data_IF_678567597667
#
_entry.id   IF_678567597667
#
_cell.length_a   1.000
_cell.length_b   1.000
_cell.length_c   1.000
_cell.angle_alpha   90.00
_cell.angle_beta   90.00
_cell.angle_gamma   90.00
#
_symmetry.space_group_name_H-M   'P 1'
#
loop_
_entity.id
_entity.type
_entity.pdbx_description
1 polymer ?
#
# COMPACT_ATOMS: atom_id res chain seq x y z
N UNK A 1 20.56 -57.08 9.12
CA UNK A 1 20.22 -55.53 9.48
C UNK A 1 19.14 -55.71 9.57
N UNK A 2 18.47 -55.01 11.13
CA UNK A 2 17.24 -55.31 11.53
C UNK A 2 16.10 -54.60 10.75
N UNK A 3 15.36 -55.03 10.23
CA UNK A 3 14.06 -54.19 9.69
C UNK A 3 13.98 -53.05 10.34
N UNK A 4 13.70 -52.73 11.68
CA UNK A 4 13.69 -51.88 12.83
C UNK A 4 14.64 -51.06 12.84
N UNK A 5 15.58 -50.97 12.16
CA UNK A 5 16.59 -49.64 12.17
C UNK A 5 16.36 -49.19 10.82
N UNK A 6 16.26 -49.74 9.42
CA UNK A 6 15.16 -49.16 8.17
C UNK A 6 14.26 -48.32 8.60
N UNK A 7 13.31 -48.88 9.07
CA UNK A 7 11.92 -48.58 9.35
C UNK A 7 11.90 -46.83 10.24
N UNK A 8 13.03 -46.48 11.17
CA UNK A 8 13.42 -46.19 11.79
C UNK A 8 13.97 -44.87 11.28
N UNK A 9 14.64 -45.62 10.16
CA UNK A 9 16.15 -43.99 9.04
C UNK A 9 14.70 -43.48 8.48
N UNK A 10 13.82 -44.69 7.73
CA UNK A 10 12.26 -44.26 6.93
C UNK A 10 11.68 -42.66 7.43
N UNK A 11 11.22 -43.20 8.35
CA UNK A 11 10.39 -42.28 9.45
C UNK A 11 11.54 -41.08 9.51
N UNK A 12 12.32 -41.00 10.49
CA UNK A 12 13.37 -39.70 10.54
C UNK A 12 13.59 -38.97 9.39
N UNK A 13 13.66 -39.56 7.94
CA UNK A 13 13.48 -38.94 7.14
C UNK A 13 12.39 -38.23 6.66
N UNK A 14 11.06 -39.05 6.50
CA UNK A 14 10.07 -37.98 6.71
C UNK A 14 9.66 -37.04 7.26
N UNK A 15 10.09 -37.25 8.34
CA UNK A 15 9.85 -36.13 8.97
C UNK A 15 10.59 -34.90 9.25
N UNK A 16 11.51 -34.96 8.50
CA UNK A 16 12.86 -33.93 8.09
C UNK A 16 12.46 -33.40 7.09
N UNK A 17 11.73 -34.11 6.03
CA UNK A 17 10.73 -32.96 5.20
C UNK A 17 10.11 -32.41 5.20
N UNK A 18 8.89 -33.15 5.94
CA UNK A 18 7.60 -32.17 6.71
C UNK A 18 8.31 -31.07 7.48
N UNK A 19 9.41 -31.27 8.03
CA UNK A 19 9.89 -29.70 8.90
C UNK A 19 10.28 -28.59 8.15
N UNK A 20 11.10 -29.11 6.87
CA UNK A 20 11.82 -28.21 6.03
C UNK A 20 10.84 -27.56 5.29
N UNK A 21 9.62 -28.59 5.01
CA UNK A 21 8.39 -27.60 4.26
C UNK A 21 7.53 -27.04 5.04
N UNK A 22 7.41 -26.94 6.69
CA UNK A 22 6.63 -26.51 7.05
C UNK A 22 7.30 -25.23 7.59
N UNK A 23 8.51 -25.10 7.58
CA UNK A 23 9.36 -24.04 7.92
C UNK A 23 9.19 -23.12 6.51
N UNK A 24 9.75 -23.70 5.25
CA UNK A 24 9.41 -22.89 4.53
C UNK A 24 7.95 -22.24 3.80
N UNK A 25 7.00 -22.83 4.72
CA UNK A 25 5.71 -22.57 4.26
C UNK A 25 5.38 -20.91 5.07
N UNK A 26 6.24 -21.32 7.04
CA UNK A 26 5.57 -20.42 7.58
C UNK A 26 6.36 -19.39 7.57
N UNK A 27 8.06 -19.13 6.52
CA UNK A 27 8.72 -18.18 6.76
C UNK A 27 8.09 -17.67 5.14
N UNK A 28 7.44 -18.15 4.30
CA UNK A 28 6.28 -17.36 3.22
C UNK A 28 5.11 -16.93 3.57
N UNK A 29 4.79 -17.58 4.72
CA UNK A 29 3.48 -16.51 5.52
C UNK A 29 3.86 -15.49 5.84
N UNK A 30 5.00 -15.72 6.85
CA UNK A 30 5.27 -14.09 7.71
C UNK A 30 5.64 -13.07 6.35
N UNK A 31 6.58 -13.53 5.70
CA UNK A 31 6.94 -12.46 4.26
C UNK A 31 6.11 -12.04 3.84
N UNK A 32 4.99 -12.95 3.49
CA UNK A 32 3.73 -12.07 2.09
C UNK A 32 2.76 -11.44 3.74
N UNK A 33 2.90 -11.81 4.95
CA UNK A 33 2.52 -10.62 5.96
C UNK A 33 2.52 -9.23 5.94
N UNK A 34 4.42 -9.38 6.26
CA UNK A 34 4.91 -8.39 6.63
C UNK A 34 4.93 -7.38 5.55
N UNK A 35 4.98 -7.86 3.99
CA UNK A 35 4.67 -6.89 2.95
C UNK A 35 2.84 -6.58 2.66
N UNK A 36 1.90 -7.25 3.07
CA UNK A 36 0.91 -6.49 3.39
C UNK A 36 0.94 -5.98 4.20
N UNK A 37 0.80 -6.02 5.17
CA UNK A 37 0.46 -4.65 6.16
C UNK A 37 1.15 -3.52 6.04
N UNK A 38 2.70 -3.53 5.06
CA UNK A 38 3.31 -2.47 4.55
C UNK A 38 2.75 -1.05 3.67
N UNK A 39 1.84 -2.63 2.82
CA UNK A 39 1.19 -1.66 1.85
C UNK A 39 -0.13 -1.04 2.32
N UNK A 40 -1.06 -2.13 3.20
CA UNK A 40 -2.22 -1.20 4.02
C UNK A 40 -1.73 -0.22 4.84
N UNK A 41 -0.30 -0.14 5.54
CA UNK A 41 -0.16 1.18 6.18
C UNK A 41 -0.18 2.10 5.41
N UNK A 42 0.62 2.19 4.23
CA UNK A 42 0.85 3.00 3.31
C UNK A 42 -0.02 3.67 2.69
N UNK A 43 -0.75 2.77 2.62
CA UNK A 43 -2.14 3.16 1.50
C UNK A 43 -3.35 4.03 2.82
N UNK A 44 -3.47 3.60 4.39
CA UNK A 44 -4.25 4.10 5.29
C UNK A 44 -3.26 5.97 5.45
N UNK A 45 -2.46 5.63 5.33
CA UNK A 45 -1.56 6.42 5.69
C UNK A 45 -1.60 8.17 4.53
N UNK A 46 -1.31 8.01 3.21
CA UNK A 46 -1.56 8.55 2.10
C UNK A 46 -3.09 8.77 2.27
N UNK A 47 -4.22 8.14 2.34
CA UNK A 47 -5.63 8.07 2.41
C UNK A 47 -5.51 9.72 3.66
N UNK A 48 -5.13 9.31 4.38
CA UNK A 48 -5.28 10.37 6.08
C UNK A 48 -4.96 11.29 5.35
N UNK A 49 -3.27 11.73 5.16
CA UNK A 49 -2.53 12.34 4.99
C UNK A 49 -2.99 13.71 3.62
N UNK A 50 -3.34 12.76 2.21
CA UNK A 50 -3.07 13.36 1.00
C UNK A 50 -4.97 13.75 0.74
N UNK A 51 -5.48 12.81 0.73
CA UNK A 51 -7.28 12.64 0.60
C UNK A 51 -7.77 13.92 0.98
N UNK A 52 -7.96 14.72 1.95
CA UNK A 52 -8.41 15.35 2.61
C UNK A 52 -7.95 16.70 2.17
N UNK A 53 -6.27 17.13 1.37
CA UNK A 53 -5.84 17.88 1.08
C UNK A 53 -5.84 18.06 -1.00
N UNK A 54 -6.70 16.90 -1.19
CA UNK A 54 -6.58 16.83 -2.69
C UNK A 54 -7.26 18.49 -3.56
N UNK A 55 -8.34 18.81 -3.09
CA UNK A 55 -8.89 19.57 -3.75
C UNK A 55 -8.00 20.96 -3.02
N UNK A 56 -7.77 21.16 -2.28
CA UNK A 56 -6.60 22.31 -2.06
C UNK A 56 -5.34 22.35 -2.96
N UNK A 57 -4.66 21.16 -2.97
CA UNK A 57 -3.54 20.58 -4.05
C UNK A 57 -4.13 20.92 -5.68
N UNK A 58 -5.61 20.54 -5.97
CA UNK A 58 -5.50 20.52 -7.50
C UNK A 58 -5.58 22.34 -7.58
N UNK A 59 -5.87 22.97 -6.90
CA UNK A 59 -6.14 24.26 -7.28
C UNK A 59 -4.99 25.00 -7.27
N UNK A 60 -3.41 24.56 -6.58
CA UNK A 60 -2.82 24.75 -6.56
C UNK A 60 -1.78 24.28 -7.89
N UNK A 61 -2.38 22.92 -8.19
CA UNK A 61 -1.77 21.98 -9.46
C UNK A 61 -2.40 23.19 -10.96
N UNK A 62 -3.77 23.95 -11.07
CA UNK A 62 -4.17 24.73 -11.93
C UNK A 62 -2.85 25.96 -12.15
N UNK A 63 -2.83 26.59 -10.75
CA UNK A 63 -2.28 27.95 -10.98
C UNK A 63 -0.31 27.76 -11.33
N UNK A 64 0.25 26.43 -10.80
CA UNK A 64 1.67 25.97 -11.01
C UNK A 64 2.38 24.88 -11.54
N UNK A 65 1.10 24.75 -12.79
CA UNK A 65 1.33 23.31 -12.87
C UNK A 65 2.15 23.79 -14.32
N UNK A 66 3.56 23.33 -14.42
CA UNK A 66 4.34 23.23 -15.75
C UNK A 66 3.76 22.18 -16.67
N UNK A 67 3.89 22.15 -18.21
CA UNK A 67 3.40 21.90 -19.25
C UNK A 67 3.45 20.15 -19.30
N UNK A 68 2.90 19.32 -19.39
CA UNK A 68 3.07 18.09 -19.34
C UNK A 68 3.17 17.11 -18.09
N UNK A 69 3.20 17.82 -16.46
CA UNK A 69 3.36 17.40 -15.59
C UNK A 69 1.94 16.55 -15.04
N UNK A 70 1.78 16.19 -14.29
CA UNK A 70 0.50 14.48 -14.12
C UNK A 70 0.45 15.32 -12.42
N UNK A 71 -1.26 15.47 -12.11
CA UNK A 71 -1.14 15.95 -10.79
C UNK A 71 -0.70 14.48 -9.86
N UNK A 72 -1.05 13.80 -10.02
CA UNK A 72 -0.55 12.77 -9.22
C UNK A 72 1.12 12.44 -9.06
N UNK A 73 1.84 13.39 -9.95
CA UNK A 73 3.71 13.18 -9.42
C UNK A 73 3.70 14.78 -9.20
N UNK A 74 3.08 15.35 -9.06
CA UNK A 74 2.87 17.30 -8.33
C UNK A 74 2.63 16.57 -7.13
N UNK A 75 1.52 16.20 -6.29
CA UNK A 75 0.99 15.43 -5.06
C UNK A 75 1.94 14.65 -4.72
N UNK A 76 2.80 13.68 -5.39
CA UNK A 76 4.19 12.84 -4.69
C UNK A 76 4.99 13.83 -4.44
N UNK A 77 5.64 14.78 -5.44
CA UNK A 77 6.39 15.99 -4.67
C UNK A 77 6.14 16.39 -3.66
N UNK A 78 4.99 17.38 -3.52
CA UNK A 78 4.14 18.04 -2.58
C UNK A 78 4.25 17.02 -1.19
N UNK A 79 4.39 15.83 -1.45
CA UNK A 79 4.30 14.97 0.31
C UNK A 79 5.34 13.97 0.37
N UNK A 80 6.49 14.61 -0.41
CA UNK A 80 7.71 13.25 -0.35
C UNK A 80 8.39 12.97 0.42
N UNK A 81 8.65 14.66 1.68
CA UNK A 81 9.06 14.81 2.86
C UNK A 81 8.50 13.99 3.86
N UNK A 82 7.37 14.07 3.71
CA UNK A 82 6.27 12.94 4.47
C UNK A 82 6.30 11.26 5.00
N UNK A 83 6.50 10.65 3.58
CA UNK A 83 6.65 9.61 3.22
C UNK A 83 8.26 8.87 3.18
N UNK A 84 9.28 10.07 3.53
CA UNK A 84 10.70 9.71 3.50
C UNK A 84 10.75 8.34 4.01
N UNK A 85 10.53 8.04 4.91
CA UNK A 85 11.20 6.67 5.69
C UNK A 85 10.09 5.67 5.33
N UNK A 86 9.06 5.99 4.44
CA UNK A 86 8.36 4.45 3.37
C UNK A 86 9.19 4.46 2.00
N UNK A 87 9.02 3.33 1.47
CA UNK A 87 9.39 2.83 -0.03
C UNK A 87 8.64 3.65 -1.01
N UNK A 88 9.55 4.62 -1.41
CA UNK A 88 9.00 5.56 -2.23
C UNK A 88 7.98 4.84 -3.64
N UNK A 89 8.70 3.95 -4.07
CA UNK A 89 7.36 3.39 -5.39
C UNK A 89 6.61 3.11 -4.77
N UNK A 90 6.38 2.79 -3.52
CA UNK A 90 5.07 2.14 -3.20
C UNK A 90 4.27 3.39 -2.54
N UNK A 91 4.32 4.42 -1.93
CA UNK A 91 3.86 5.74 -2.05
C UNK A 91 3.48 6.09 -3.39
N UNK A 92 4.48 6.31 -4.20
CA UNK A 92 3.76 6.36 -5.70
C UNK A 92 2.74 6.29 -5.99
N UNK A 93 2.66 5.01 -5.98
CA UNK A 93 1.58 4.13 -6.64
C UNK A 93 0.27 4.11 -5.69
N UNK A 94 0.35 4.66 -4.61
CA UNK A 94 -0.70 4.77 -3.55
C UNK A 94 -1.30 6.35 -3.56
N UNK A 95 -0.33 7.40 -3.89
CA UNK A 95 -0.44 8.74 -4.05
C UNK A 95 -1.17 8.70 -5.49
N UNK A 96 -0.63 7.81 -6.58
CA UNK A 96 -1.73 8.08 -7.54
C UNK A 96 -2.75 7.12 -7.84
N UNK A 97 -2.79 5.78 -7.07
CA UNK A 97 -4.63 5.70 -6.52
C UNK A 97 -5.26 6.58 -6.25
N UNK A 98 -5.23 7.70 -5.22
CA UNK A 98 -5.85 7.98 -4.33
C UNK A 98 -6.00 9.40 -5.64
N UNK A 99 -5.46 9.97 -6.39
CA UNK A 99 -5.74 11.03 -6.96
C UNK A 99 -6.37 10.62 -7.80
N UNK A 100 -6.12 9.53 -8.25
CA UNK A 100 -7.15 9.08 -9.67
C UNK A 100 -8.94 8.52 -9.05
N UNK A 101 -8.21 7.99 -8.39
CA UNK A 101 -10.24 8.27 -7.26
C UNK A 101 -10.78 8.99 -6.92
N UNK A 102 -10.11 10.15 -7.01
CA UNK A 102 -10.15 11.49 -6.59
C UNK A 102 -10.64 12.19 -8.21
N UNK A 103 -10.27 12.42 -9.44
CA UNK A 103 -10.46 12.95 -10.46
C UNK A 103 -11.62 12.02 -11.13
N UNK A 104 -11.79 10.71 -11.05
CA UNK A 104 -12.92 9.95 -11.68
C UNK A 104 -14.22 9.64 -10.78
N UNK A 105 -14.69 10.73 -9.19
CA UNK A 105 -15.35 10.87 -8.56
C UNK A 105 -16.07 12.02 -9.50
N UNK A 106 -17.55 11.61 -9.67
CA UNK A 106 -18.60 12.10 -10.10
C UNK A 106 -19.07 13.46 -9.33
N UNK A 107 -19.06 13.21 -8.33
CA UNK A 107 -19.17 14.28 -6.89
C UNK A 107 -17.94 14.65 -6.30
N UNK A 108 -17.04 15.61 -6.89
CA UNK A 108 -15.82 15.74 -5.74
C UNK A 108 -16.13 16.27 -4.56
N UNK A 109 -17.82 16.56 -4.23
CA UNK A 109 -18.38 16.60 -3.03
C UNK A 109 -18.36 15.57 -2.09
N UNK A 110 -18.32 14.31 -2.14
CA UNK A 110 -17.59 13.49 -1.34
C UNK A 110 -16.61 13.76 -0.60
N UNK A 111 -15.70 14.44 -1.18
CA UNK A 111 -14.47 14.51 -0.74
C UNK A 111 -14.55 15.63 0.03
N UNK A 112 -15.22 16.47 -0.17
CA UNK A 112 -15.64 17.95 0.85
C UNK A 112 -16.13 17.86 2.20
N UNK A 113 -16.42 16.56 2.46
CA UNK A 113 -17.17 16.15 3.88
C UNK A 113 -16.45 14.95 4.78
N UNK A 114 -15.25 14.99 4.79
CA UNK A 114 -14.83 14.40 6.12
C UNK A 114 -14.41 15.36 7.05
N UNK A 115 -14.78 16.39 7.30
CA UNK A 115 -14.97 17.04 8.68
C UNK A 115 -15.51 18.52 8.15
N UNK A 116 -16.70 19.04 7.49
CA UNK A 116 -16.26 20.66 7.23
C UNK A 116 -18.14 20.97 7.14
N UNK A 117 -18.66 20.21 7.48
CA UNK A 117 -20.19 20.34 7.43
C UNK A 117 -20.74 20.94 5.90
N UNK A 118 -20.14 21.11 5.23
CA UNK A 118 -20.83 22.27 3.85
C UNK A 118 -21.29 21.47 3.25
N UNK A 119 -22.53 21.57 2.88
CA UNK A 119 -23.39 20.71 1.75
C UNK A 119 -23.13 21.24 0.44
N UNK A 120 -23.03 20.15 -0.62
CA UNK A 120 -22.56 19.89 -1.85
C UNK A 120 -23.91 20.27 -2.16
N UNK A 121 -23.97 21.36 -3.06
CA UNK A 121 -25.16 22.14 -3.46
C UNK A 121 -24.91 22.17 -5.19
N UNK A 122 -25.56 21.07 -6.10
CA UNK A 122 -25.68 20.84 -7.07
C UNK A 122 -25.71 22.64 -8.15
#
# INVERSE_FOLDING_TARGET
MDAHIIIKVVFSFIIIVLLINILKFISNFFSNRKRYTEVYDVRNEVNKVVRPRLSALEKKFESEKKEGEKFGHFVTETFRDKFKNKNEKLVEKEICRCCNGYETADCKEDYCLAGSGASCSK
#
